data_IF_359581576909
#
_entry.id   IF_359581576909
#
_cell.length_a   1.000
_cell.length_b   1.000
_cell.length_c   1.000
_cell.angle_alpha   90.00
_cell.angle_beta   90.00
_cell.angle_gamma   90.00
#
_symmetry.space_group_name_H-M   'P 1'
#
loop_
_entity.id
_entity.type
_entity.pdbx_description
1 polymer ?
#
# COMPACT_ATOMS: atom_id res chain seq x y z
N UNK A 1 50.09 -10.69 33.70
CA UNK A 1 48.57 -11.28 34.16
C UNK A 1 47.74 -10.51 32.96
N UNK A 2 46.73 -11.59 32.43
CA UNK A 2 45.63 -11.27 30.94
C UNK A 2 44.74 -10.64 31.82
N UNK A 3 44.43 -9.35 32.44
CA UNK A 3 43.41 -8.54 33.10
C UNK A 3 41.98 -8.39 31.88
N UNK A 4 40.64 -8.94 32.25
CA UNK A 4 39.86 -8.44 31.56
C UNK A 4 39.14 -7.62 32.66
N UNK A 5 37.69 -7.14 31.91
CA UNK A 5 36.92 -6.80 32.50
C UNK A 5 35.93 -8.05 32.92
N UNK A 6 35.84 -7.63 34.27
CA UNK A 6 35.06 -8.86 35.40
C UNK A 6 33.33 -8.04 35.70
N UNK A 7 32.52 -9.16 35.16
CA UNK A 7 31.16 -8.63 35.51
C UNK A 7 30.80 -9.14 36.86
N UNK A 8 30.13 -8.66 37.25
CA UNK A 8 29.45 -8.90 38.67
C UNK A 8 28.87 -10.55 38.66
N UNK A 9 29.04 -11.06 40.33
CA UNK A 9 28.03 -11.99 40.42
C UNK A 9 26.80 -11.87 40.39
N UNK A 10 26.58 -13.21 39.59
CA UNK A 10 24.65 -13.43 39.36
C UNK A 10 24.28 -13.58 41.01
N UNK A 11 25.05 -14.09 41.93
CA UNK A 11 24.67 -14.04 43.18
C UNK A 11 24.73 -13.22 44.32
N UNK A 12 25.12 -11.92 43.72
CA UNK A 12 25.42 -10.55 44.39
C UNK A 12 24.22 -9.89 44.15
N UNK A 13 23.65 -9.85 46.53
CA UNK A 13 22.80 -9.09 46.05
C UNK A 13 23.09 -7.73 46.38
N UNK A 14 22.10 -6.55 46.37
CA UNK A 14 22.83 -5.16 46.18
C UNK A 14 21.95 -4.24 47.80
N UNK A 15 22.60 -3.76 47.74
CA UNK A 15 22.20 -3.31 49.56
C UNK A 15 20.93 -2.47 49.24
N UNK A 16 20.92 -1.69 48.47
CA UNK A 16 19.44 -1.06 47.74
C UNK A 16 18.92 -1.20 46.74
N UNK A 17 17.84 -1.31 46.84
CA UNK A 17 17.04 -1.50 46.18
C UNK A 17 16.96 -1.19 44.48
N UNK A 18 17.21 -1.63 43.24
CA UNK A 18 17.35 -0.92 41.99
C UNK A 18 15.93 -0.66 41.29
N UNK A 19 15.86 0.79 41.33
CA UNK A 19 14.74 1.22 40.32
C UNK A 19 14.65 0.51 39.00
N UNK A 20 13.07 -0.05 38.12
CA UNK A 20 13.07 0.32 36.77
C UNK A 20 13.70 1.51 35.75
N UNK A 21 13.64 2.40 36.75
CA UNK A 21 13.99 4.05 35.64
C UNK A 21 15.42 3.89 35.92
N UNK A 22 16.37 3.34 36.80
CA UNK A 22 17.85 3.49 36.84
C UNK A 22 18.20 2.79 35.48
N UNK A 23 17.63 1.55 35.22
CA UNK A 23 17.90 0.96 33.98
C UNK A 23 17.35 1.77 32.25
N UNK A 24 16.92 2.69 32.38
CA UNK A 24 16.46 3.71 31.35
C UNK A 24 17.09 5.00 31.56
N UNK A 25 17.85 5.02 30.63
CA UNK A 25 18.69 6.55 30.06
C UNK A 25 18.13 7.80 30.20
N UNK A 26 17.72 8.89 30.01
CA UNK A 26 16.75 10.11 29.86
C UNK A 26 16.47 9.60 28.43
N UNK A 27 17.59 9.63 27.75
CA UNK A 27 17.09 10.21 26.17
C UNK A 27 16.54 8.88 25.59
N UNK A 28 16.26 7.92 26.31
CA UNK A 28 15.86 6.81 25.57
C UNK A 28 14.56 6.82 25.18
N UNK A 29 14.45 6.51 23.76
CA UNK A 29 13.60 6.11 22.78
C UNK A 29 11.93 5.86 23.53
N UNK A 30 12.01 4.93 24.02
CA UNK A 30 11.16 4.68 25.38
C UNK A 30 10.31 5.51 26.20
N UNK A 31 11.02 6.58 26.78
CA UNK A 31 10.32 7.38 27.14
C UNK A 31 9.20 8.45 26.24
N UNK A 32 9.47 8.62 25.12
CA UNK A 32 8.41 8.89 23.95
C UNK A 32 7.53 8.09 23.90
N UNK A 33 7.50 7.11 23.96
CA UNK A 33 5.99 6.47 23.65
C UNK A 33 5.32 6.74 25.08
N UNK A 34 5.89 6.45 26.23
CA UNK A 34 5.14 6.28 27.28
C UNK A 34 4.20 7.55 27.64
N UNK A 35 5.41 8.57 27.22
CA UNK A 35 4.60 9.99 27.21
C UNK A 35 3.57 10.52 25.92
N UNK A 36 4.15 9.90 24.88
CA UNK A 36 2.90 9.95 23.65
C UNK A 36 1.94 9.20 24.33
N UNK A 37 1.80 7.81 24.56
CA UNK A 37 0.24 7.18 24.72
C UNK A 37 -0.34 7.99 26.45
N UNK A 38 0.24 8.78 27.36
CA UNK A 38 -0.01 8.92 28.10
C UNK A 38 -1.04 10.74 28.14
N UNK A 39 -0.79 11.05 27.07
CA UNK A 39 -1.00 12.30 26.84
C UNK A 39 -2.17 11.65 25.54
N UNK A 40 -2.79 10.67 25.32
CA UNK A 40 -3.59 10.34 24.39
C UNK A 40 -5.48 10.80 25.46
N UNK A 41 -6.02 10.69 24.71
CA UNK A 41 -7.08 10.30 25.22
C UNK A 41 -7.90 9.12 24.57
N UNK A 42 -7.85 7.85 25.13
CA UNK A 42 -7.65 6.59 24.45
C UNK A 42 -9.25 6.81 24.67
N UNK A 43 -10.03 7.03 25.45
CA UNK A 43 -11.57 6.87 25.30
C UNK A 43 -12.45 7.58 23.52
N UNK A 44 -11.96 8.85 23.38
CA UNK A 44 -12.53 9.80 22.31
C UNK A 44 -11.59 9.35 21.50
N UNK A 45 -10.62 8.38 21.31
CA UNK A 45 -10.03 8.03 20.21
C UNK A 45 -10.62 6.59 19.77
N UNK A 46 -11.40 6.26 20.64
CA UNK A 46 -12.20 4.78 20.35
C UNK A 46 -11.35 3.76 21.01
N UNK A 47 -10.88 3.78 21.66
CA UNK A 47 -10.57 2.06 22.94
C UNK A 47 -11.40 1.84 23.26
N UNK A 48 -11.66 0.69 23.36
CA UNK A 48 -12.32 0.00 24.31
C UNK A 48 -11.51 -0.25 25.66
N UNK A 49 -12.66 -0.34 27.04
CA UNK A 49 -11.79 -0.47 28.09
C UNK A 49 -10.80 0.32 28.85
N UNK A 50 -11.28 1.58 28.39
CA UNK A 50 -10.71 2.36 28.80
C UNK A 50 -11.20 2.74 30.77
N UNK A 51 -12.12 2.78 31.15
CA UNK A 51 -12.70 2.28 32.15
C UNK A 51 -12.87 0.99 32.17
N UNK A 52 -12.54 0.90 33.45
CA UNK A 52 -12.66 -0.77 34.04
C UNK A 52 -14.10 -1.46 34.42
N UNK A 53 -14.29 -2.27 33.74
CA UNK A 53 -15.54 -3.16 34.22
C UNK A 53 -15.68 -3.36 35.86
N UNK A 54 -17.27 -3.08 36.15
CA UNK A 54 -17.29 -3.59 37.76
C UNK A 54 -17.18 -4.76 38.17
N UNK A 55 -17.29 -6.04 37.13
CA UNK A 55 -17.22 -7.30 37.31
C UNK A 55 -16.65 -7.90 36.88
N UNK A 56 -16.05 -9.09 37.28
CA UNK A 56 -15.38 -9.97 35.77
C UNK A 56 -13.70 -10.00 36.64
N UNK A 57 -12.89 -10.93 35.67
CA UNK A 57 -11.65 -10.52 35.83
C UNK A 57 -10.85 -9.37 35.49
N UNK A 58 -10.10 -8.25 36.18
CA UNK A 58 -9.24 -7.09 35.55
C UNK A 58 -8.77 -7.40 34.52
N UNK A 59 -8.91 -7.10 33.61
CA UNK A 59 -8.34 -6.36 31.72
C UNK A 59 -7.08 -5.31 32.22
N UNK A 60 -5.91 -5.96 31.45
CA UNK A 60 -5.33 -4.38 31.14
C UNK A 60 -5.77 -3.22 30.56
N UNK A 61 -5.10 -2.43 31.19
CA UNK A 61 -5.23 -0.85 30.46
C UNK A 61 -4.90 -0.92 28.83
N UNK A 62 -5.83 -0.26 28.31
CA UNK A 62 -5.63 -0.64 26.51
C UNK A 62 -4.01 0.74 26.35
N UNK A 63 -3.73 1.31 27.39
CA UNK A 63 -2.79 2.16 26.93
C UNK A 63 -1.32 1.45 27.01
N UNK A 64 -1.08 0.12 28.23
CA UNK A 64 -0.31 -1.09 28.33
C UNK A 64 -0.02 -1.68 26.93
N UNK A 65 -1.28 -1.92 26.34
CA UNK A 65 -1.27 -2.64 25.20
C UNK A 65 -1.04 -1.95 23.97
N UNK A 66 -0.83 -0.84 23.92
CA UNK A 66 -0.86 0.07 23.06
C UNK A 66 0.77 0.21 23.03
N UNK A 67 1.29 0.71 24.16
CA UNK A 67 2.75 1.01 24.20
C UNK A 67 3.63 -0.46 23.94
N UNK A 68 3.06 -1.83 24.44
CA UNK A 68 3.64 -3.14 23.44
C UNK A 68 3.69 -2.86 22.23
N UNK A 69 2.76 -2.57 21.44
CA UNK A 69 2.95 -2.57 20.21
C UNK A 69 3.14 -1.83 19.24
N UNK A 70 3.51 -0.22 19.69
CA UNK A 70 4.59 0.80 19.22
C UNK A 70 5.43 0.30 19.46
N UNK A 71 6.07 -0.36 20.61
CA UNK A 71 7.51 -0.65 20.63
C UNK A 71 7.69 -1.80 20.10
N UNK A 72 7.02 -2.79 19.29
CA UNK A 72 7.37 -3.50 19.26
C UNK A 72 7.29 -3.11 17.58
N UNK A 73 6.83 -2.79 17.07
CA UNK A 73 6.97 -1.93 15.72
C UNK A 73 8.39 -1.36 15.53
N UNK A 74 8.58 -0.52 16.57
CA UNK A 74 9.64 0.22 16.70
C UNK A 74 10.91 -0.51 16.77
N UNK A 75 10.80 -1.83 17.39
CA UNK A 75 11.97 -2.67 17.19
C UNK A 75 11.77 -4.06 16.80
N UNK A 76 10.88 -4.15 15.44
CA UNK A 76 11.04 -5.00 14.79
C UNK A 76 10.72 -5.99 15.34
N UNK A 77 9.61 -6.39 16.19
CA UNK A 77 8.85 -7.23 17.29
C UNK A 77 7.42 -7.17 17.03
N UNK A 78 7.36 -7.38 15.80
CA UNK A 78 5.29 -7.31 14.92
C UNK A 78 4.59 -8.44 16.32
N UNK A 79 5.03 -9.53 16.11
CA UNK A 79 4.46 -10.58 16.53
C UNK A 79 4.25 -10.91 17.91
N UNK A 80 2.88 -10.61 18.06
CA UNK A 80 2.14 -11.14 19.74
C UNK A 80 2.98 -12.16 20.70
N UNK A 81 3.73 -13.09 19.66
CA UNK A 81 3.70 -14.11 20.59
C UNK A 81 5.49 -13.68 20.95
N UNK A 82 6.16 -13.27 20.24
CA UNK A 82 7.80 -12.94 20.42
C UNK A 82 7.37 -11.35 21.46
N UNK A 83 6.49 -10.79 21.79
CA UNK A 83 5.63 -9.54 22.31
C UNK A 83 5.59 -9.92 23.62
N UNK A 84 4.98 -10.71 24.37
CA UNK A 84 4.68 -11.71 25.40
C UNK A 84 6.06 -12.10 25.73
N UNK A 85 7.11 -12.77 25.60
CA UNK A 85 8.20 -13.13 25.77
C UNK A 85 9.18 -11.82 26.15
N UNK A 86 9.31 -10.56 24.82
CA UNK A 86 10.20 -9.97 25.29
C UNK A 86 9.44 -8.99 26.22
N UNK A 87 8.33 -8.96 26.79
CA UNK A 87 7.51 -8.12 28.23
C UNK A 87 8.11 -8.95 29.41
N UNK A 88 8.50 -10.39 29.35
CA UNK A 88 8.95 -10.67 29.98
C UNK A 88 10.73 -10.60 30.57
N UNK A 89 11.11 -10.23 29.19
CA UNK A 89 12.84 -10.70 29.61
C UNK A 89 13.66 -9.48 29.66
N UNK A 90 12.67 -8.19 28.65
CA UNK A 90 13.25 -6.65 28.25
C UNK A 90 13.22 -5.92 29.27
N UNK A 91 14.17 -5.21 30.01
CA UNK A 91 14.31 -4.36 30.87
C UNK A 91 13.11 -3.18 30.12
N UNK A 92 13.29 -2.60 29.09
CA UNK A 92 12.59 -1.35 28.25
C UNK A 92 11.14 -1.62 28.62
N UNK A 93 10.60 -2.64 28.22
CA UNK A 93 9.38 -3.06 28.15
C UNK A 93 8.64 -3.59 29.39
N UNK A 94 9.62 -3.88 30.23
CA UNK A 94 9.38 -4.18 31.96
C UNK A 94 8.85 -2.76 32.96
N UNK A 95 10.00 -1.69 31.92
CA UNK A 95 9.73 -0.35 32.53
C UNK A 95 7.99 0.22 31.89
N UNK A 96 8.26 0.10 30.73
CA UNK A 96 7.06 0.91 29.86
C UNK A 96 5.74 -0.01 30.11
N UNK A 97 6.05 -1.18 30.87
CA UNK A 97 4.36 -2.21 30.97
C UNK A 97 4.02 -1.58 32.95
N UNK A 98 5.15 -1.62 33.69
CA UNK A 98 5.23 -2.02 35.00
C UNK A 98 5.38 -3.09 34.97
N UNK A 99 6.21 -3.90 34.71
CA UNK A 99 6.47 -5.24 34.39
C UNK A 99 4.78 -6.17 34.41
N UNK A 100 4.16 -5.61 33.97
CA UNK A 100 2.20 -6.97 33.46
C UNK A 100 3.09 -7.31 32.08
N UNK A 101 2.79 -8.68 31.56
CA UNK A 101 3.14 -9.79 30.90
C UNK A 101 1.95 -10.34 30.60
N UNK A 102 1.08 -9.45 29.56
CA UNK A 102 -0.26 -9.82 28.82
C UNK A 102 0.45 -10.86 27.63
N UNK A 103 -0.33 -11.87 28.24
CA UNK A 103 -0.34 -13.35 27.07
C UNK A 103 -0.30 -12.85 25.65
N UNK A 104 0.05 -13.68 24.65
CA UNK A 104 -0.03 -13.44 23.52
C UNK A 104 -1.57 -13.59 22.35
N UNK A 105 -2.25 -14.31 23.66
CA UNK A 105 -3.42 -14.02 22.97
C UNK A 105 -4.43 -12.95 23.08
N UNK A 106 -4.14 -11.69 24.36
CA UNK A 106 -4.84 -10.67 24.64
C UNK A 106 -4.19 -10.11 23.88
N UNK A 107 -2.61 -9.65 23.44
CA UNK A 107 -2.11 -8.85 22.91
C UNK A 107 -2.85 -8.83 21.71
N UNK A 108 -2.76 -9.80 20.68
CA UNK A 108 -3.57 -10.28 19.38
C UNK A 108 -5.07 -9.58 19.14
N UNK A 109 -5.81 -9.87 20.32
CA UNK A 109 -7.17 -9.56 20.42
C UNK A 109 -7.15 -8.09 20.58
N UNK A 110 -6.63 -6.90 21.45
CA UNK A 110 -6.16 -5.56 21.44
C UNK A 110 -6.24 -4.80 19.86
N UNK A 111 -5.24 -5.78 18.89
CA UNK A 111 -5.12 -4.95 17.70
C UNK A 111 -6.45 -5.44 17.27
N UNK A 112 -7.09 -6.93 17.14
CA UNK A 112 -7.74 -7.28 16.38
C UNK A 112 -9.26 -6.06 16.54
N UNK A 113 -9.60 -5.89 17.82
CA UNK A 113 -10.57 -5.47 18.31
C UNK A 113 -10.56 -3.85 17.75
N UNK A 114 -9.39 -3.22 18.76
CA UNK A 114 -9.10 -1.77 18.53
C UNK A 114 -9.05 -1.47 17.10
N UNK A 115 -8.76 -2.14 16.12
CA UNK A 115 -8.30 -1.29 14.88
C UNK A 115 -7.95 -0.34 14.53
N UNK A 116 -9.51 0.39 14.52
CA UNK A 116 -10.19 1.80 13.71
C UNK A 116 -8.87 2.74 14.84
N UNK A 117 -9.53 2.78 16.74
CA UNK A 117 -8.42 3.27 17.27
C UNK A 117 -7.15 3.45 16.87
N UNK A 118 -6.24 2.44 17.14
CA UNK A 118 -4.86 2.40 16.49
C UNK A 118 -4.75 3.40 15.11
N UNK A 119 -5.50 2.74 14.16
CA UNK A 119 -5.68 3.97 13.59
C UNK A 119 -5.55 5.55 13.33
N UNK A 120 -6.47 6.05 14.44
CA UNK A 120 -6.56 6.95 14.94
C UNK A 120 -5.49 8.04 15.83
N UNK A 121 -5.22 6.88 16.40
CA UNK A 121 -3.51 6.95 17.18
C UNK A 121 -2.29 7.66 16.24
N UNK A 122 -2.52 6.95 15.15
CA UNK A 122 -1.42 7.55 13.92
C UNK A 122 -1.71 8.92 13.31
N UNK A 123 -3.41 8.83 12.95
CA UNK A 123 -3.64 10.58 12.91
C UNK A 123 -2.89 11.43 13.68
N UNK A 124 -3.63 10.96 14.85
CA UNK A 124 -3.41 11.67 15.91
C UNK A 124 -2.01 12.12 16.12
N UNK A 125 -1.05 11.43 15.87
CA UNK A 125 0.69 11.49 15.76
C UNK A 125 0.97 12.88 14.35
N UNK A 126 0.20 12.73 13.16
CA UNK A 126 0.40 13.56 12.11
C UNK A 126 -0.32 14.77 12.71
N UNK A 127 -1.43 15.23 13.42
CA UNK A 127 -1.67 16.37 13.93
C UNK A 127 -0.42 16.93 14.98
N UNK A 128 -0.25 16.06 15.93
CA UNK A 128 1.01 16.71 17.08
C UNK A 128 2.57 16.60 15.67
N UNK A 129 3.03 16.36 15.12
CA UNK A 129 3.74 16.42 13.86
C UNK A 129 3.25 18.01 13.17
N UNK A 130 2.09 18.36 12.96
CA UNK A 130 1.37 19.76 12.50
C UNK A 130 1.83 21.07 13.63
N UNK A 131 1.46 20.65 15.15
CA UNK A 131 1.22 21.54 16.03
C UNK A 131 2.94 21.92 16.36
N UNK A 132 4.02 20.84 16.04
CA UNK A 132 5.37 21.03 15.79
C UNK A 132 5.88 21.75 15.09
N UNK A 133 6.00 22.49 13.84
CA UNK A 133 5.29 22.82 12.67
C UNK A 133 6.42 22.09 11.77
N UNK A 134 6.06 21.09 11.62
CA UNK A 134 7.26 19.69 10.70
C UNK A 134 6.42 20.23 9.53
N UNK A 135 5.23 20.52 9.26
CA UNK A 135 5.13 20.93 7.59
C UNK A 135 4.91 22.26 7.55
N UNK A 136 6.38 22.45 7.22
CA UNK A 136 6.42 24.15 6.47
C UNK A 136 6.42 24.44 5.35
N UNK A 137 6.46 23.08 4.17
CA UNK A 137 6.55 23.56 3.09
C UNK A 137 5.04 22.49 2.61
N UNK A 138 4.04 23.12 2.01
CA UNK A 138 2.70 22.75 1.60
C UNK A 138 2.94 21.85 0.30
N UNK A 139 3.94 20.58 0.34
CA UNK A 139 4.06 19.75 -0.06
C UNK A 139 4.21 18.56 -0.39
N UNK A 140 3.65 17.80 -1.02
CA UNK A 140 3.76 16.14 -0.68
C UNK A 140 4.28 15.09 -1.55
N UNK A 141 4.73 14.34 -1.22
CA UNK A 141 4.90 13.29 -2.53
C UNK A 141 4.50 12.36 -2.44
N UNK A 142 3.20 11.35 -3.64
CA UNK A 142 2.56 10.53 -3.56
C UNK A 142 2.99 9.34 -4.56
N UNK A 143 3.11 8.18 -3.52
CA UNK A 143 3.87 6.94 -4.19
C UNK A 143 3.07 5.69 -3.61
N UNK A 144 2.73 4.90 -3.99
CA UNK A 144 2.32 3.86 -3.85
C UNK A 144 3.03 2.49 -4.23
N UNK A 145 3.43 1.29 -3.24
CA UNK A 145 3.85 0.56 -2.74
C UNK A 145 3.16 -1.16 -2.69
N UNK A 146 3.69 -2.27 -3.42
CA UNK A 146 2.82 -3.69 -3.20
C UNK A 146 3.92 -4.27 -1.98
N UNK A 147 2.88 -4.94 -1.16
CA UNK A 147 3.15 -5.65 0.04
C UNK A 147 2.61 -6.99 0.34
N UNK A 148 3.60 -7.73 0.59
CA UNK A 148 2.63 -9.25 0.46
C UNK A 148 2.03 -9.78 1.52
N UNK A 149 0.55 -9.99 1.17
CA UNK A 149 0.03 -10.84 2.28
C UNK A 149 0.17 -11.77 2.70
N UNK A 150 -0.96 -12.52 3.25
CA UNK A 150 -0.63 -13.77 4.24
C UNK A 150 -1.22 -14.91 2.86
N UNK A 151 -0.36 -15.22 2.53
CA UNK A 151 -1.03 -15.95 1.09
C UNK A 151 -0.30 -17.68 1.17
N UNK A 152 -0.94 -18.53 0.36
CA UNK A 152 -0.58 -19.51 -0.28
C UNK A 152 -1.05 -19.47 -1.76
N UNK A 153 0.29 -19.31 -2.19
CA UNK A 153 0.53 -19.15 -3.59
C UNK A 153 -0.56 -20.24 -4.45
N UNK A 154 -0.73 -21.70 -3.83
CA UNK A 154 -1.71 -22.59 -4.74
C UNK A 154 -2.98 -22.20 -3.88
N UNK A 155 -3.27 -21.55 -3.13
CA UNK A 155 -4.77 -21.00 -2.67
C UNK A 155 -5.07 -19.56 -3.48
N UNK A 156 -4.50 -19.45 -4.42
CA UNK A 156 -5.13 -18.15 -4.96
C UNK A 156 -5.26 -18.44 -6.15
N UNK A 157 -6.59 -17.75 -6.90
CA UNK A 157 -7.11 -18.56 -8.25
C UNK A 157 -7.84 -17.22 -9.14
N UNK A 158 -7.28 -17.17 -10.09
CA UNK A 158 -8.09 -16.71 -11.15
C UNK A 158 -8.52 -17.60 -12.19
N UNK A 159 -9.08 -16.95 -13.23
CA UNK A 159 -9.86 -17.92 -14.08
C UNK A 159 -9.03 -18.73 -14.75
N UNK A 160 -7.85 -18.02 -15.69
CA UNK A 160 -7.01 -18.77 -16.49
C UNK A 160 -5.98 -19.64 -15.62
N UNK A 161 -6.00 -20.00 -14.20
CA UNK A 161 -5.23 -20.57 -13.46
C UNK A 161 -6.15 -21.90 -13.16
N UNK A 162 -7.68 -21.09 -13.16
CA UNK A 162 -8.57 -22.78 -12.27
C UNK A 162 -8.68 -23.25 -14.01
N UNK A 163 -8.88 -23.09 -15.02
CA UNK A 163 -8.73 -23.42 -16.44
C UNK A 163 -7.59 -24.13 -16.70
N UNK A 164 -6.60 -23.77 -16.56
CA UNK A 164 -5.22 -24.76 -16.18
C UNK A 164 -4.77 -25.81 -15.69
N UNK A 165 -5.93 -25.62 -14.29
CA UNK A 165 -6.09 -26.57 -13.52
C UNK A 165 -6.35 -27.80 -13.74
N UNK A 166 -7.59 -27.36 -14.16
CA UNK A 166 -8.74 -28.37 -14.61
C UNK A 166 -8.10 -29.28 -15.68
N UNK A 167 -7.45 -28.79 -16.51
CA UNK A 167 -6.88 -29.19 -17.87
C UNK A 167 -5.63 -30.36 -17.24
N UNK A 168 -5.20 -29.68 -16.40
CA UNK A 168 -3.80 -30.94 -15.71
C UNK A 168 -4.36 -32.24 -14.79
N UNK A 169 -6.17 -31.84 -14.22
CA UNK A 169 -6.01 -33.15 -13.81
C UNK A 169 -6.96 -33.95 -14.51
N UNK A 170 -7.64 -32.98 -15.36
CA UNK A 170 -8.54 -34.60 -16.97
C UNK A 170 -7.67 -34.80 -17.02
N UNK A 171 -6.52 -34.18 -17.94
CA UNK A 171 -4.79 -35.00 -18.26
C UNK A 171 -4.49 -36.26 -17.47
N UNK A 172 -4.55 -35.98 -16.50
CA UNK A 172 -4.07 -36.97 -15.46
C UNK A 172 -5.18 -37.93 -14.78
N UNK A 173 -6.38 -37.73 -14.68
CA UNK A 173 -7.33 -38.88 -14.79
C UNK A 173 -7.17 -39.71 -16.04
N UNK A 174 -7.14 -39.15 -17.45
CA UNK A 174 -7.28 -39.83 -18.54
C UNK A 174 -5.90 -40.73 -17.89
N UNK A 175 -4.46 -39.91 -17.82
CA UNK A 175 -3.72 -41.08 -17.68
C UNK A 175 -3.81 -42.55 -16.90
N UNK A 176 -4.37 -42.49 -15.75
CA UNK A 176 -4.95 -43.23 -15.06
C UNK A 176 -5.45 -44.38 -14.89
N UNK A 177 -6.63 -43.27 -16.01
CA UNK A 177 -7.77 -44.53 -16.77
C UNK A 177 -6.83 -45.13 -17.60
N UNK A 178 -6.28 -44.77 -18.42
CA UNK A 178 -5.34 -45.84 -19.53
C UNK A 178 -4.42 -46.61 -18.54
N UNK A 179 -4.26 -46.26 -17.42
CA UNK A 179 -3.07 -47.38 -16.61
C UNK A 179 -3.61 -48.11 -16.05
N UNK A 180 -5.23 -48.10 -15.58
CA UNK A 180 -6.10 -49.06 -15.42
C UNK A 180 -6.33 -49.94 -16.56
N UNK A 181 -6.26 -49.91 -17.49
CA UNK A 181 -7.01 -50.72 -18.57
C UNK A 181 -5.47 -51.72 -18.75
N UNK A 182 -4.45 -51.13 -18.36
CA UNK A 182 -3.67 -51.89 -18.56
C UNK A 182 -2.69 -52.48 -17.65
N UNK A 183 -3.40 -52.43 -16.30
CA UNK A 183 -3.06 -53.28 -15.15
C UNK A 183 -4.39 -54.36 -15.26
N UNK A 184 -5.44 -54.45 -15.22
CA UNK A 184 -6.11 -55.81 -15.75
C UNK A 184 -5.27 -56.51 -16.30
N UNK A 185 -4.20 -56.26 -17.06
CA UNK A 185 -3.40 -57.66 -18.17
C UNK A 185 -2.52 -58.05 -17.26
N UNK A 186 -2.30 -57.81 -16.01
CA UNK A 186 -0.81 -57.96 -14.79
C UNK A 186 -1.17 -59.45 -13.84
N UNK A 187 -0.01 -59.54 -13.84
CA UNK A 187 -0.53 -61.02 -12.60
C UNK A 187 -1.21 -60.38 -11.34
N UNK A 188 -2.46 -61.40 -11.07
CA UNK A 188 -3.83 -61.13 -10.01
C UNK A 188 -3.33 -60.42 -8.55
N UNK A 189 -2.37 -60.50 -8.26
CA UNK A 189 -2.37 -59.79 -6.66
C UNK A 189 -1.67 -58.70 -6.84
N UNK A 190 -0.47 -58.30 -8.33
CA UNK A 190 0.12 -57.46 -8.55
C UNK A 190 -0.99 -56.03 -8.56
N UNK A 191 -1.59 -56.44 -9.62
CA UNK A 191 -2.84 -56.30 -10.18
C UNK A 191 -3.99 -55.36 -9.50
N UNK A 192 -4.50 -56.54 -8.90
CA UNK A 192 -5.52 -56.10 -7.63
C UNK A 192 -4.91 -54.49 -6.70
N UNK A 193 -3.59 -54.72 -6.17
CA UNK A 193 -3.26 -53.18 -5.44
C UNK A 193 -2.76 -52.17 -6.31
N UNK A 194 -2.52 -52.21 -7.35
CA UNK A 194 -2.56 -51.52 -8.36
C UNK A 194 -3.70 -50.85 -8.95
N UNK A 195 -4.81 -51.61 -8.56
CA UNK A 195 -5.78 -50.91 -9.28
C UNK A 195 -6.48 -49.97 -7.60
N UNK A 196 -6.98 -50.53 -6.65
CA UNK A 196 -6.98 -49.81 -5.67
C UNK A 196 -6.10 -48.63 -6.11
N UNK A 197 -4.91 -48.06 -5.84
CA UNK A 197 -4.44 -47.11 -5.72
C UNK A 197 -4.28 -46.10 -6.76
N UNK A 198 -4.93 -46.67 -8.07
CA UNK A 198 -5.38 -46.16 -9.31
C UNK A 198 -6.49 -45.33 -8.85
N UNK A 199 -7.25 -46.53 -8.66
CA UNK A 199 -8.72 -45.30 -8.13
C UNK A 199 -9.10 -44.63 -6.98
N UNK A 200 -8.20 -44.78 -5.90
CA UNK A 200 -8.22 -43.80 -4.48
C UNK A 200 -7.58 -42.56 -5.36
N UNK A 201 -6.50 -42.27 -6.38
CA UNK A 201 -5.94 -40.78 -7.12
C UNK A 201 -7.09 -40.81 -7.68
N UNK A 202 -8.32 -41.26 -8.39
CA UNK A 202 -8.44 -40.80 -9.34
C UNK A 202 -9.86 -40.00 -9.04
N UNK A 203 -10.25 -40.79 -7.61
CA UNK A 203 -11.26 -40.39 -6.87
C UNK A 203 -11.07 -39.19 -5.99
N UNK A 204 -9.69 -39.08 -5.35
CA UNK A 204 -9.07 -37.46 -5.07
C UNK A 204 -9.13 -36.55 -6.13
N UNK A 205 -8.79 -37.01 -7.78
CA UNK A 205 -8.72 -36.02 -8.39
C UNK A 205 -10.23 -35.51 -8.70
N UNK A 206 -11.18 -36.46 -9.18
CA UNK A 206 -12.55 -36.07 -9.01
C UNK A 206 -13.54 -34.90 -8.18
N UNK A 207 -12.73 -35.49 -6.44
CA UNK A 207 -13.26 -34.40 -5.54
C UNK A 207 -12.13 -33.47 -5.95
N UNK A 208 -11.07 -33.24 -6.39
CA UNK A 208 -10.43 -31.80 -6.58
C UNK A 208 -11.11 -31.05 -7.51
N UNK A 209 -11.71 -31.51 -8.48
CA UNK A 209 -12.20 -31.50 -10.05
C UNK A 209 -13.74 -30.53 -9.22
N UNK A 210 -14.22 -30.86 -8.21
CA UNK A 210 -15.49 -30.32 -8.00
C UNK A 210 -15.27 -29.31 -6.93
N UNK A 211 -14.18 -29.03 -6.00
CA UNK A 211 -14.01 -28.13 -5.28
C UNK A 211 -13.86 -27.16 -6.48
N UNK A 212 -12.40 -27.50 -7.11
CA UNK A 212 -12.80 -26.00 -8.25
C UNK A 212 -13.76 -25.82 -8.91
N UNK A 213 -14.67 -26.24 -8.82
CA UNK A 213 -15.79 -25.65 -9.85
C UNK A 213 -16.73 -24.68 -8.65
N UNK A 214 -16.74 -25.10 -7.27
CA UNK A 214 -17.04 -24.59 -6.18
C UNK A 214 -16.26 -22.78 -6.44
N UNK A 215 -15.15 -22.98 -6.53
CA UNK A 215 -14.30 -22.12 -6.69
C UNK A 215 -14.72 -21.07 -7.69
N UNK A 216 -14.87 -22.08 -8.28
CA UNK A 216 -14.58 -21.20 -10.04
C UNK A 216 -16.31 -20.41 -9.79
N UNK A 217 -17.28 -20.74 -9.00
CA UNK A 217 -18.48 -20.41 -9.21
C UNK A 217 -18.81 -19.28 -8.20
N UNK A 218 -17.44 -19.18 -7.39
CA UNK A 218 -17.28 -17.78 -6.04
C UNK A 218 -16.64 -16.91 -6.87
N UNK A 219 -15.97 -16.92 -8.33
CA UNK A 219 -15.02 -16.54 -8.50
C UNK A 219 -15.78 -15.65 -9.68
N UNK A 220 -16.99 -16.14 -10.38
CA UNK A 220 -17.38 -15.74 -11.42
C UNK A 220 -18.55 -14.56 -10.68
N UNK A 221 -19.08 -14.63 -9.04
CA UNK A 221 -19.88 -13.55 -8.27
C UNK A 221 -18.53 -13.02 -8.00
N UNK A 222 -17.30 -12.50 -8.26
CA UNK A 222 -16.61 -11.35 -7.74
C UNK A 222 -16.23 -10.61 -9.07
N UNK A 223 -16.46 -9.26 -8.47
CA UNK A 223 -16.07 -8.18 -9.61
C UNK A 223 -14.31 -8.32 -10.71
N UNK A 224 -13.52 -8.34 -9.79
CA UNK A 224 -12.56 -8.81 -10.52
C UNK A 224 -12.01 -10.12 -10.88
N UNK A 225 -12.64 -11.16 -10.54
CA UNK A 225 -12.49 -12.00 -11.36
C UNK A 225 -11.31 -12.93 -10.66
N UNK A 226 -11.00 -13.03 -9.07
CA UNK A 226 -10.23 -13.25 -8.27
C UNK A 226 -10.60 -13.74 -6.97
N UNK A 227 -9.65 -14.65 -6.59
CA UNK A 227 -10.15 -15.28 -4.95
C UNK A 227 -8.91 -15.86 -4.48
N UNK A 228 -8.58 -15.01 -3.31
CA UNK A 228 -7.60 -15.98 -2.21
C UNK A 228 -8.43 -16.70 -1.22
N UNK A 229 -8.07 -17.74 -1.40
CA UNK A 229 -8.80 -18.92 -0.38
C UNK A 229 -7.93 -18.96 1.33
N UNK A 230 -6.72 -17.71 1.37
CA UNK A 230 -6.47 -17.33 2.55
C UNK A 230 -6.66 -16.48 3.30
N UNK A 231 -6.51 -15.01 1.96
CA UNK A 231 -6.74 -13.77 2.41
C UNK A 231 -7.98 -13.66 1.49
N UNK A 232 -9.10 -13.15 2.04
CA UNK A 232 -10.23 -12.78 0.46
C UNK A 232 -9.62 -11.69 0.21
N UNK A 233 -9.41 -10.56 1.15
CA UNK A 233 -9.31 -9.07 0.22
C UNK A 233 -7.99 -8.80 -0.44
N UNK A 234 -6.78 -10.09 -0.60
CA UNK A 234 -5.98 -10.12 -0.47
C UNK A 234 -6.02 -10.41 -2.53
N UNK A 235 -5.12 -10.10 -3.22
CA UNK A 235 -4.82 -9.50 -4.76
C UNK A 235 -4.10 -9.51 -5.41
N UNK A 236 -3.81 -10.04 -6.97
CA UNK A 236 -2.71 -10.45 -7.26
C UNK A 236 -2.44 -9.12 -8.21
N UNK A 237 -1.19 -8.41 -8.11
CA UNK A 237 -0.79 -7.55 -8.06
C UNK A 237 1.12 -7.59 -9.04
N UNK A 238 0.68 -6.77 -10.66
CA UNK A 238 2.18 -6.85 -10.72
C UNK A 238 3.17 -6.00 -10.51
N UNK A 239 4.36 -6.28 -10.53
CA UNK A 239 5.39 -6.12 -9.45
C UNK A 239 6.80 -5.68 -10.17
N UNK A 240 6.35 -6.40 -11.28
CA UNK A 240 6.83 -5.34 -13.18
C UNK A 240 6.82 -5.49 -14.10
N UNK A 241 7.31 -5.43 -15.16
CA UNK A 241 6.31 -5.51 -16.90
C UNK A 241 6.50 -6.17 -17.14
N UNK A 242 7.52 -7.54 -16.21
CA UNK A 242 7.70 -8.94 -16.33
C UNK A 242 6.31 -10.06 -16.22
N UNK A 243 4.90 -9.63 -15.69
CA UNK A 243 4.33 -10.64 -15.16
C UNK A 243 4.49 -11.23 -14.01
N UNK A 244 5.92 -11.17 -13.19
CA UNK A 244 6.01 -12.04 -11.91
C UNK A 244 4.88 -10.59 -10.74
N UNK A 245 3.67 -11.30 -10.99
CA UNK A 245 2.30 -10.56 -9.93
C UNK A 245 2.89 -11.43 -8.27
N UNK A 246 3.20 -10.53 -7.16
CA UNK A 246 2.90 -11.09 -5.74
C UNK A 246 1.33 -10.79 -5.15
N UNK A 247 0.57 -11.67 -4.42
CA UNK A 247 -0.76 -11.57 -3.78
C UNK A 247 -0.24 -11.01 -2.45
N UNK A 248 -1.27 -9.58 -2.64
CA UNK A 248 -0.66 -8.19 -1.60
C UNK A 248 -1.62 -7.85 -1.39
N UNK A 249 -1.33 -6.53 -1.23
CA UNK A 249 -1.79 -5.05 -1.18
C UNK A 249 -1.15 -3.76 -1.34
N UNK A 250 -1.60 -2.91 -2.23
CA UNK A 250 -1.11 -1.25 -2.74
C UNK A 250 -1.28 -0.57 -1.34
N UNK A 251 0.18 -0.48 -0.84
CA UNK A 251 -0.08 0.78 0.30
C UNK A 251 0.60 1.81 -0.37
N UNK A 252 -0.68 2.63 -0.18
CA UNK A 252 -0.55 4.53 -0.58
C UNK A 252 0.18 5.47 0.39
N UNK A 253 0.59 6.02 0.40
CA UNK A 253 1.34 7.39 1.29
C UNK A 253 1.64 8.61 0.31
N UNK A 254 1.38 9.51 1.14
CA UNK A 254 1.54 10.89 0.87
C UNK A 254 2.69 11.44 2.04
N UNK A 255 3.98 12.05 1.09
CA UNK A 255 5.17 12.02 2.43
C UNK A 255 5.21 13.33 2.12
N UNK A 256 6.02 14.00 3.40
CA UNK A 256 6.48 15.58 3.44
C UNK A 256 7.56 15.75 2.59
N UNK A 257 7.85 16.91 1.86
CA UNK A 257 8.72 16.59 1.17
C UNK A 257 10.01 17.24 1.65
N UNK A 258 9.83 17.83 3.22
CA UNK A 258 11.32 18.51 3.98
C UNK A 258 11.59 17.79 5.00
N UNK A 259 10.68 16.87 5.85
CA UNK A 259 11.16 16.37 6.40
C UNK A 259 10.78 14.56 6.66
N UNK A 260 10.20 13.76 5.45
CA UNK A 260 9.94 12.60 5.00
C UNK A 260 9.11 11.82 5.90
N UNK A 261 7.78 13.02 6.12
CA UNK A 261 7.24 12.39 7.27
C UNK A 261 5.78 11.58 6.73
N UNK A 262 5.17 10.61 6.81
CA UNK A 262 4.08 10.26 5.91
C UNK A 262 3.13 10.88 6.96
N UNK A 263 2.22 11.80 5.79
CA UNK A 263 1.16 12.90 6.32
C UNK A 263 -0.15 11.75 6.22
N UNK A 264 -0.34 11.16 4.95
CA UNK A 264 -1.30 9.98 5.02
C UNK A 264 -1.10 8.83 4.33
N UNK A 265 -1.89 8.08 4.86
CA UNK A 265 -1.48 6.58 3.97
C UNK A 265 -2.97 5.78 3.95
N UNK A 266 -2.89 4.91 3.23
CA UNK A 266 -4.07 3.97 2.55
C UNK A 266 -3.96 2.83 2.26
N UNK A 267 -4.19 1.81 3.08
CA UNK A 267 -4.09 0.36 2.45
C UNK A 267 -4.98 0.14 1.31
N UNK A 268 -4.74 -0.33 0.38
CA UNK A 268 -5.77 -0.94 -0.99
C UNK A 268 -5.59 -1.93 -1.01
N UNK A 269 -6.69 -2.85 -2.31
CA UNK A 269 -6.74 -4.32 -2.81
C UNK A 269 -6.13 -4.02 -4.47
N UNK A 270 -6.34 -2.54 -4.87
CA UNK A 270 -6.35 -2.13 -6.36
C UNK A 270 -5.39 -2.23 -6.96
N UNK A 271 -4.67 -2.74 -7.83
CA UNK A 271 -3.37 -3.30 -8.40
C UNK A 271 -2.83 -2.17 -9.33
N UNK A 272 -3.69 -1.44 -9.37
CA UNK A 272 -3.37 0.17 -10.06
C UNK A 272 -3.27 1.44 -9.47
N UNK A 273 -2.15 2.31 -9.60
CA UNK A 273 -2.68 3.83 -8.96
C UNK A 273 -3.33 4.65 -9.71
N UNK A 274 -4.02 4.54 -10.79
CA UNK A 274 -5.04 5.60 -11.67
C UNK A 274 -6.15 6.29 -10.65
N UNK A 275 -6.37 5.35 -9.82
CA UNK A 275 -7.56 5.87 -9.36
C UNK A 275 -7.08 6.71 -7.64
N UNK A 276 -5.81 6.86 -7.07
CA UNK A 276 -5.84 7.31 -6.30
C UNK A 276 -5.05 7.96 -5.78
N UNK A 277 -5.01 9.12 -6.35
CA UNK A 277 -4.24 10.53 -6.57
C UNK A 277 -5.39 11.32 -5.93
N UNK A 278 -6.01 11.60 -6.30
CA UNK A 278 -7.18 12.61 -5.62
C UNK A 278 -7.63 12.47 -3.88
N UNK A 279 -7.50 10.83 -3.67
CA UNK A 279 -8.14 10.65 -2.35
C UNK A 279 -6.85 10.53 -1.58
N UNK A 280 -5.58 10.28 -1.81
CA UNK A 280 -4.40 10.62 -1.17
C UNK A 280 -3.87 11.69 -0.98
N UNK A 281 -4.37 12.73 -2.25
CA UNK A 281 -3.95 14.46 -2.13
C UNK A 281 -5.02 15.36 -1.16
N UNK A 282 -6.18 14.93 -1.34
CA UNK A 282 -7.23 15.15 -0.31
C UNK A 282 -7.09 15.07 1.20
N UNK A 283 -6.43 13.64 2.01
CA UNK A 283 -6.32 13.15 2.98
C UNK A 283 -5.05 13.76 3.13
N UNK A 284 -3.80 14.30 2.54
CA UNK A 284 -2.73 14.60 2.64
C UNK A 284 -3.28 16.04 3.33
N UNK A 285 -3.27 16.91 2.31
CA UNK A 285 -4.28 18.65 2.60
C UNK A 285 -4.90 18.28 3.93
N UNK A 286 -5.71 17.38 4.20
CA UNK A 286 -6.72 17.54 5.91
C UNK A 286 -5.41 17.45 6.42
N UNK A 287 -4.82 16.58 6.55
CA UNK A 287 -3.84 16.03 8.02
C UNK A 287 -2.67 17.57 7.90
N UNK A 288 -2.32 17.80 6.89
CA UNK A 288 -1.25 19.13 7.11
C UNK A 288 -2.06 20.05 7.79
N UNK A 289 -3.66 20.27 7.26
CA UNK A 289 -3.93 21.84 7.85
C UNK A 289 -4.09 22.79 7.04
N UNK A 290 -3.85 22.41 5.64
CA UNK A 290 -3.51 23.81 4.81
C UNK A 290 -4.47 23.78 3.71
N UNK A 291 -4.66 25.10 3.47
CA UNK A 291 -5.77 25.22 2.16
C UNK A 291 -5.12 25.03 1.28
N UNK A 292 -4.11 25.37 0.62
CA UNK A 292 -3.29 25.21 -0.55
C UNK A 292 -2.23 23.79 -0.34
N UNK A 293 -2.48 22.80 -1.14
CA UNK A 293 -1.54 21.81 -1.51
C UNK A 293 -0.79 21.45 -2.74
N UNK A 294 0.30 21.50 -2.85
CA UNK A 294 1.29 21.07 -3.77
C UNK A 294 1.59 19.36 -3.89
N UNK A 295 1.10 18.23 -5.00
CA UNK A 295 2.11 17.34 -4.93
C UNK A 295 1.85 16.72 -6.62
N UNK A 296 2.95 16.03 -5.71
CA UNK A 296 4.11 15.26 -6.91
C UNK A 296 4.03 13.79 -7.10
N UNK A 297 3.60 13.39 -8.21
CA UNK A 297 3.41 11.91 -7.84
C UNK A 297 4.05 10.87 -9.47
N UNK A 298 4.20 9.69 -9.38
CA UNK A 298 4.98 9.97 -10.80
C UNK A 298 3.58 9.62 -11.84
N UNK A 299 4.45 9.14 -13.64
CA UNK A 299 3.16 8.45 -14.39
C UNK A 299 2.29 7.59 -14.05
N UNK A 300 2.05 6.47 -13.16
CA UNK A 300 1.08 5.26 -12.73
C UNK A 300 -0.22 6.17 -12.24
N UNK A 301 0.03 7.46 -11.49
CA UNK A 301 -1.12 8.14 -11.41
C UNK A 301 -1.85 8.61 -12.33
N UNK A 302 -1.10 9.22 -13.96
CA UNK A 302 -2.10 9.96 -14.85
C UNK A 302 -3.42 9.64 -14.68
N UNK A 303 -4.38 10.21 -14.40
CA UNK A 303 -5.59 10.00 -14.74
C UNK A 303 -6.19 11.17 -15.10
N UNK A 304 -7.05 11.76 -15.97
CA UNK A 304 -7.58 12.82 -16.54
C UNK A 304 -8.82 13.66 -15.07
N UNK A 305 -9.38 12.16 -14.13
CA UNK A 305 -10.63 12.72 -13.78
C UNK A 305 -10.12 12.92 -12.29
N UNK A 306 -8.86 12.37 -11.99
CA UNK A 306 -8.25 12.17 -11.01
C UNK A 306 -7.41 13.44 -10.85
N UNK A 307 -6.87 14.16 -11.80
CA UNK A 307 -6.28 15.61 -11.84
C UNK A 307 -7.34 16.72 -11.90
N UNK A 308 -7.90 16.44 -12.69
CA UNK A 308 -9.65 17.14 -12.40
C UNK A 308 -9.90 17.63 -11.17
N UNK A 309 -10.48 16.53 -10.31
CA UNK A 309 -10.51 16.34 -9.00
C UNK A 309 -9.60 16.91 -8.02
N UNK A 310 -8.35 16.94 -7.84
CA UNK A 310 -7.63 17.78 -7.55
C UNK A 310 -7.76 19.05 -7.76
N UNK A 311 -8.08 19.49 -8.83
CA UNK A 311 -8.33 20.79 -9.55
C UNK A 311 -8.80 21.52 -8.93
N UNK A 312 -10.18 21.04 -8.59
CA UNK A 312 -11.42 21.33 -8.40
C UNK A 312 -11.18 21.28 -6.83
N UNK A 313 -10.61 20.77 -6.57
CA UNK A 313 -10.30 21.04 -4.70
C UNK A 313 -9.16 21.63 -4.45
N UNK A 314 -8.09 22.48 -5.67
CA UNK A 314 -7.51 23.47 -5.15
C UNK A 314 -6.16 22.89 -5.13
N UNK A 315 -5.92 21.71 -5.41
CA UNK A 315 -4.82 20.85 -5.21
C UNK A 315 -3.87 20.85 -6.49
N UNK A 316 -2.61 21.80 -6.37
CA UNK A 316 -1.90 21.92 -7.54
C UNK A 316 -0.81 20.32 -7.92
N UNK A 317 -1.43 19.67 -8.66
CA UNK A 317 -0.43 18.45 -9.31
C UNK A 317 0.63 18.64 -10.07
N UNK A 318 1.92 17.84 -9.80
CA UNK A 318 2.69 18.01 -11.03
C UNK A 318 2.90 16.32 -11.09
N UNK A 319 2.66 15.54 -12.39
CA UNK A 319 3.11 14.36 -12.60
C UNK A 319 3.38 13.91 -14.16
N UNK A 320 4.04 13.45 -14.65
CA UNK A 320 4.12 13.25 -16.07
C UNK A 320 3.30 12.11 -17.07
N UNK A 321 3.04 12.86 -17.82
CA UNK A 321 2.03 12.38 -18.55
C UNK A 321 2.35 10.62 -19.45
N UNK A 322 1.64 9.60 -19.39
CA UNK A 322 2.40 8.26 -20.12
C UNK A 322 2.08 8.44 -21.55
N UNK A 323 3.54 7.87 -21.91
CA UNK A 323 3.75 8.13 -23.46
C UNK A 323 2.70 6.53 -23.82
N UNK A 324 2.06 6.92 -24.33
CA UNK A 324 0.94 5.78 -24.90
C UNK A 324 0.44 5.55 -26.34
N UNK A 325 0.97 6.78 -27.27
CA UNK A 325 1.12 6.89 -28.71
C UNK A 325 2.63 6.29 -29.16
N UNK A 326 2.63 5.15 -30.09
CA UNK A 326 3.75 4.76 -30.86
C UNK A 326 3.97 5.66 -31.68
N UNK A 327 3.38 6.93 -31.98
CA UNK A 327 3.49 7.89 -33.32
C UNK A 327 4.98 8.07 -33.22
N UNK A 328 5.60 8.59 -32.17
CA UNK A 328 7.07 9.30 -32.44
C UNK A 328 8.07 8.39 -32.82
N UNK A 329 7.48 7.07 -31.90
CA UNK A 329 8.79 5.84 -31.87
C UNK A 329 8.74 5.27 -33.65
N UNK A 330 7.71 5.68 -34.46
CA UNK A 330 6.70 5.37 -35.61
C UNK A 330 7.57 6.57 -36.37
N UNK A 331 8.69 7.82 -35.96
CA UNK A 331 8.72 9.13 -36.75
C UNK A 331 7.54 9.85 -37.25
N UNK A 332 6.17 9.66 -36.05
CA UNK A 332 5.39 10.52 -36.79
C UNK A 332 4.58 11.33 -35.77
N UNK A 333 3.91 12.03 -36.09
CA UNK A 333 3.46 13.54 -35.34
C UNK A 333 2.40 12.57 -34.32
N UNK A 334 2.62 13.47 -32.92
CA UNK A 334 1.91 12.98 -31.93
C UNK A 334 0.67 14.27 -31.49
N UNK A 335 0.11 14.05 -29.96
CA UNK A 335 -0.95 14.95 -30.34
C UNK A 335 -0.34 16.50 -29.77
N UNK A 336 0.99 16.16 -29.03
CA UNK A 336 1.40 17.32 -28.87
C UNK A 336 1.96 18.12 -29.87
N UNK A 337 2.46 17.78 -31.07
CA UNK A 337 2.18 18.45 -32.28
C UNK A 337 1.76 19.49 -32.83
N UNK A 338 0.36 18.87 -32.59
CA UNK A 338 -0.94 19.91 -32.74
C UNK A 338 -0.75 21.23 -31.75
N UNK A 339 -1.14 22.31 -32.38
CA UNK A 339 -1.43 23.63 -31.41
C UNK A 339 -2.91 23.94 -31.17
N UNK A 340 -3.40 23.80 -29.85
CA UNK A 340 -5.15 24.19 -30.20
C UNK A 340 -5.08 25.70 -29.89
N UNK A 341 -6.15 26.34 -30.97
CA UNK A 341 -6.47 27.77 -30.75
C UNK A 341 -7.82 27.68 -30.00
N UNK A 342 -8.05 28.36 -28.76
CA UNK A 342 -9.18 28.28 -28.11
C UNK A 342 -10.48 29.78 -28.30
N UNK A 343 -9.69 30.55 -29.28
CA UNK A 343 -10.42 31.42 -29.61
C UNK A 343 -11.56 30.66 -30.58
N UNK A 344 -10.77 30.01 -31.67
CA UNK A 344 -11.51 29.34 -32.84
C UNK A 344 -12.00 28.11 -32.50
N UNK A 345 -11.68 27.43 -31.56
CA UNK A 345 -11.97 26.01 -31.06
C UNK A 345 -11.25 25.32 -32.30
N UNK A 346 -10.60 25.23 -32.66
CA UNK A 346 -9.70 24.56 -34.00
C UNK A 346 -8.51 24.34 -33.22
N UNK A 347 -7.36 23.05 -34.03
CA UNK A 347 -6.12 22.58 -33.77
C UNK A 347 -5.30 23.56 -35.01
N UNK A 348 -4.34 23.68 -34.86
CA UNK A 348 -3.15 23.86 -35.86
C UNK A 348 -2.34 22.73 -36.26
N UNK A 349 -2.40 22.24 -37.11
CA UNK A 349 -1.34 20.78 -37.26
C UNK A 349 0.04 21.44 -38.11
N UNK A 350 1.48 20.77 -37.97
CA UNK A 350 2.46 20.77 -38.24
C UNK A 350 2.40 21.42 -39.74
N UNK A 351 1.68 20.94 -40.59
CA UNK A 351 1.76 21.53 -42.21
C UNK A 351 0.65 23.16 -41.88
N UNK A 352 0.50 23.56 -40.92
CA UNK A 352 -0.19 24.95 -40.71
C UNK A 352 -1.82 24.83 -40.89
N UNK A 353 -2.30 23.88 -41.50
CA UNK A 353 -3.55 23.82 -41.51
C UNK A 353 -4.58 23.58 -40.56
N UNK A 354 -5.51 24.22 -40.40
CA UNK A 354 -7.09 24.25 -39.44
C UNK A 354 -7.39 22.81 -38.91
N UNK A 355 -7.16 22.25 -38.43
CA UNK A 355 -8.59 21.01 -37.94
C UNK A 355 -9.69 21.25 -37.10
N UNK A 356 -10.47 22.26 -37.63
CA UNK A 356 -11.92 22.31 -36.89
C UNK A 356 -12.30 21.12 -36.37
N UNK A 357 -13.32 21.65 -35.71
CA UNK A 357 -14.36 20.84 -34.68
C UNK A 357 -15.20 20.42 -35.61
N UNK A 358 -15.39 18.89 -35.54
CA UNK A 358 -16.64 18.42 -36.39
C UNK A 358 -17.82 18.04 -35.32
N UNK A 359 -17.42 17.12 -34.74
CA UNK A 359 -18.55 17.08 -33.22
C UNK A 359 -18.17 16.35 -32.40
N UNK A 360 -18.88 16.12 -31.04
CA UNK A 360 -18.55 15.86 -29.87
C UNK A 360 -19.41 14.60 -29.73
N UNK A 361 -18.99 13.60 -28.70
CA UNK A 361 -19.60 12.39 -28.55
C UNK A 361 -19.11 11.96 -27.10
N UNK A 362 -19.71 11.31 -26.09
CA UNK A 362 -19.56 10.86 -25.20
C UNK A 362 -19.19 9.32 -25.10
N UNK A 363 -17.51 9.01 -24.24
CA UNK A 363 -17.00 7.79 -24.74
C UNK A 363 -16.52 7.63 -23.38
N UNK A 364 -17.23 6.27 -22.55
CA UNK A 364 -16.57 6.26 -21.23
C UNK A 364 -16.99 7.22 -20.37
N UNK A 365 -18.03 7.23 -20.59
CA UNK A 365 -18.74 9.01 -19.79
C UNK A 365 -17.61 10.27 -19.66
N UNK A 366 -16.70 10.36 -20.85
CA UNK A 366 -16.13 11.74 -20.93
C UNK A 366 -16.70 12.22 -22.19
N UNK A 367 -16.81 13.93 -22.05
CA UNK A 367 -17.35 14.08 -23.76
C UNK A 367 -15.87 14.51 -24.48
N UNK A 368 -16.01 13.45 -25.60
CA UNK A 368 -14.54 13.51 -26.55
C UNK A 368 -15.11 14.62 -27.50
N UNK A 369 -14.69 15.78 -27.70
CA UNK A 369 -14.66 16.71 -29.29
C UNK A 369 -13.57 16.19 -30.05
N UNK A 370 -13.97 15.72 -31.33
CA UNK A 370 -13.44 15.35 -32.61
C UNK A 370 -12.66 16.72 -33.31
N UNK A 371 -11.66 16.54 -33.92
CA UNK A 371 -11.14 17.53 -34.88
C UNK A 371 -10.24 17.32 -35.69
N UNK A 372 -10.88 17.67 -37.40
CA UNK A 372 -9.54 16.83 -38.44
C UNK A 372 -10.05 17.97 -39.32
N UNK A 373 -8.99 18.12 -40.33
CA UNK A 373 -8.97 19.01 -42.01
C UNK A 373 -9.27 18.10 -42.85
N UNK A 374 -10.11 18.64 -44.18
CA UNK A 374 -10.44 18.21 -45.04
C UNK A 374 -9.30 18.04 -46.11
N UNK A 375 -8.24 18.86 -45.36
CA UNK A 375 -7.48 19.15 -46.61
C UNK A 375 -6.10 17.62 -46.46
N UNK A 376 -5.91 16.73 -45.76
CA UNK A 376 -5.07 15.82 -45.24
C UNK A 376 -4.67 15.12 -46.71
N UNK A 377 -5.47 14.83 -47.47
CA UNK A 377 -5.72 14.28 -48.48
C UNK A 377 -4.14 14.73 -49.59
N UNK A 378 -4.51 15.81 -49.49
CA UNK A 378 -2.60 16.65 -50.46
C UNK A 378 -2.18 16.83 -49.16
N UNK A 379 -2.09 16.71 -48.21
CA UNK A 379 -0.98 17.11 -47.39
C UNK A 379 0.58 16.26 -47.88
N UNK A 380 1.38 17.29 -47.90
CA UNK A 380 3.15 17.00 -48.53
C UNK A 380 3.41 16.14 -47.25
N UNK A 381 3.56 16.41 -46.07
CA UNK A 381 3.69 15.82 -44.83
C UNK A 381 3.09 14.54 -43.93
N UNK A 382 1.88 14.07 -45.13
CA UNK A 382 0.60 13.25 -44.55
C UNK A 382 1.50 11.76 -44.05
N UNK A 383 2.37 11.75 -44.54
CA UNK A 383 3.62 10.33 -44.24
C UNK A 383 4.13 10.52 -43.03
N UNK A 384 4.52 11.47 -42.75
CA UNK A 384 4.98 11.97 -41.16
C UNK A 384 4.02 12.37 -40.24
N UNK A 385 2.67 12.26 -40.45
CA UNK A 385 1.86 12.52 -39.61
C UNK A 385 0.42 11.63 -39.21
N UNK A 386 -0.06 11.05 -40.41
CA UNK A 386 -0.88 9.61 -40.33
C UNK A 386 -0.76 8.64 -41.66
N UNK A 387 -1.32 7.53 -40.94
CA UNK A 387 -1.52 6.18 -42.27
C UNK A 387 -2.80 6.25 -42.97
N UNK A 388 -4.00 6.91 -41.99
CA UNK A 388 -5.41 7.12 -42.50
C UNK A 388 -5.45 8.32 -43.38
N UNK A 389 -6.97 8.09 -43.78
CA UNK A 389 -7.29 9.60 -45.09
C UNK A 389 -7.22 10.77 -44.06
N UNK A 390 -7.32 10.90 -43.08
CA UNK A 390 -7.22 11.90 -42.52
C UNK A 390 -6.81 11.63 -40.67
N UNK A 391 -5.54 12.69 -40.46
CA UNK A 391 -5.28 12.57 -38.73
C UNK A 391 -6.54 13.69 -38.00
N UNK A 392 -7.13 12.44 -37.00
CA UNK A 392 -8.23 12.99 -36.47
C UNK A 392 -7.27 13.28 -35.19
N UNK A 393 -7.76 14.41 -33.79
CA UNK A 393 -7.39 14.64 -32.96
C UNK A 393 -8.63 14.78 -31.96
N UNK A 394 -8.25 14.14 -30.47
CA UNK A 394 -9.10 14.23 -29.64
C UNK A 394 -9.35 14.97 -28.67
N UNK A 395 -9.82 15.90 -28.33
CA UNK A 395 -10.08 16.78 -27.16
C UNK A 395 -10.98 16.38 -25.80
N UNK A 396 -10.57 15.69 -24.58
CA UNK A 396 -11.49 16.11 -23.50
C UNK A 396 -12.05 17.27 -23.02
N UNK A 397 -13.01 17.47 -22.76
CA UNK A 397 -13.67 18.86 -22.31
C UNK A 397 -12.96 19.82 -21.32
N UNK A 398 -12.56 18.93 -20.36
CA UNK A 398 -11.52 19.41 -19.32
C UNK A 398 -9.99 19.41 -19.46
N UNK A 399 -9.66 19.01 -21.09
CA UNK A 399 -8.07 19.06 -21.46
C UNK A 399 -7.42 20.14 -21.17
N UNK A 400 -7.65 21.28 -20.79
CA UNK A 400 -6.96 22.77 -20.13
C UNK A 400 -6.52 22.17 -19.22
N UNK A 401 -7.15 21.49 -18.70
CA UNK A 401 -6.32 21.13 -16.60
C UNK A 401 -5.03 20.83 -17.21
N UNK A 402 -5.40 19.41 -17.88
CA UNK A 402 -4.29 18.56 -18.25
C UNK A 402 -2.84 19.58 -18.82
N UNK A 403 -3.24 20.43 -19.91
CA UNK A 403 -2.71 21.37 -20.64
C UNK A 403 -1.69 22.41 -19.55
N UNK A 404 -2.76 23.01 -18.75
CA UNK A 404 -2.06 23.57 -17.55
C UNK A 404 -1.06 22.90 -16.61
N UNK A 405 -0.96 21.54 -16.13
CA UNK A 405 -0.46 20.61 -15.84
C UNK A 405 0.80 20.40 -16.43
N UNK A 406 0.77 20.02 -17.68
CA UNK A 406 2.11 19.97 -18.53
C UNK A 406 2.17 21.29 -18.68
N UNK A 407 2.11 22.12 -18.81
CA UNK A 407 3.44 23.74 -18.89
C UNK A 407 3.42 24.03 -17.92
N UNK A 408 3.22 23.39 -16.16
CA UNK A 408 3.89 23.79 -15.46
C UNK A 408 4.94 22.66 -14.82
N UNK A 409 4.72 21.13 -15.31
CA UNK A 409 5.92 20.03 -15.29
C UNK A 409 6.60 21.32 -16.25
N UNK A 410 6.45 21.57 -17.10
CA UNK A 410 7.40 21.82 -18.00
C UNK A 410 8.45 23.08 -17.33
N UNK A 411 8.11 23.85 -16.93
CA UNK A 411 8.60 24.77 -15.92
C UNK A 411 9.49 24.64 -15.02
N UNK A 412 9.25 23.43 -14.30
CA UNK A 412 9.68 23.20 -12.97
C UNK A 412 9.93 21.34 -13.33
N UNK A 413 10.87 21.30 -14.05
CA UNK A 413 10.99 20.19 -14.33
C UNK A 413 12.12 19.27 -13.11
N UNK A 414 12.27 19.93 -12.29
CA UNK A 414 12.66 19.45 -10.91
C UNK A 414 11.89 18.62 -10.41
N UNK A 415 10.77 18.57 -10.20
CA UNK A 415 10.08 18.45 -9.41
C UNK A 415 9.33 17.17 -9.76
N UNK A 416 9.74 16.46 -10.43
CA UNK A 416 9.88 14.98 -10.76
C UNK A 416 11.49 14.28 -10.27
N UNK A 417 12.49 15.19 -9.41
CA UNK A 417 13.35 14.55 -9.07
C UNK A 417 12.68 14.87 -7.28
N UNK A 418 12.54 16.49 -7.01
CA UNK A 418 11.91 15.87 -5.51
C UNK A 418 11.17 14.66 -5.08
N UNK A 419 10.16 14.51 -6.18
CA UNK A 419 9.83 13.05 -6.11
C UNK A 419 9.85 11.88 -5.72
N UNK A 420 11.18 11.45 -6.78
CA UNK A 420 11.89 10.42 -6.18
C UNK A 420 12.80 10.54 -5.16
N UNK A 421 13.40 11.77 -4.99
CA UNK A 421 13.95 11.57 -3.04
C UNK A 421 13.39 11.59 -2.03
N UNK A 422 11.79 11.92 -2.58
CA UNK A 422 10.88 11.84 -1.02
C UNK A 422 10.29 10.64 -1.08
N UNK A 423 9.62 9.90 -1.85
CA UNK A 423 9.09 8.91 -1.76
C UNK A 423 9.57 7.31 -1.86
N UNK A 424 11.41 7.65 -2.18
CA UNK A 424 12.14 6.50 -1.96
C UNK A 424 12.59 6.33 -0.34
N UNK A 425 12.01 7.07 0.36
CA UNK A 425 12.77 7.07 1.65
C UNK A 425 11.95 6.74 2.75
N UNK A 426 10.72 6.32 2.23
CA UNK A 426 10.10 6.28 3.82
C UNK A 426 9.76 4.63 3.29
N UNK A 427 9.66 4.03 1.82
CA UNK A 427 9.51 2.56 1.91
C UNK A 427 10.79 1.45 1.99
N UNK A 428 11.81 2.38 2.04
CA UNK A 428 13.28 1.77 2.14
C UNK A 428 13.47 1.04 3.55
N UNK A 429 13.48 2.33 4.19
CA UNK A 429 13.17 1.78 5.95
C UNK A 429 11.83 0.88 6.28
N UNK A 430 10.69 1.52 5.80
CA UNK A 430 9.67 0.34 6.19
C UNK A 430 9.66 -1.62 5.72
N UNK A 431 10.50 -1.25 4.45
CA UNK A 431 10.83 -2.70 4.31
C UNK A 431 12.12 -3.61 4.61
N UNK A 432 13.12 -2.59 4.45
CA UNK A 432 14.35 -3.22 4.79
C UNK A 432 14.91 -3.52 6.30
N UNK A 433 14.60 -2.28 6.93
CA UNK A 433 15.01 -2.05 8.27
C UNK A 433 13.86 -2.27 9.45
N UNK A 434 12.43 -1.97 9.35
CA UNK A 434 11.55 -2.18 10.30
C UNK A 434 11.11 -3.22 9.95
N UNK A 435 11.35 -4.19 8.61
CA UNK A 435 10.89 -6.10 8.10
C UNK A 435 9.81 -5.48 7.97
N UNK A 436 8.84 -4.61 7.49
CA UNK A 436 7.29 -4.54 6.50
C UNK A 436 7.42 -5.47 5.07
N UNK A 437 8.23 -6.83 4.68
CA UNK A 437 7.95 -7.38 4.10
C UNK A 437 6.43 -7.98 3.48
N UNK A 438 5.73 -8.22 4.13
CA UNK A 438 4.71 -8.89 4.55
C UNK A 438 4.02 -8.77 5.31
N UNK A 439 2.57 -8.98 5.82
CA UNK A 439 1.44 -9.17 6.39
C UNK A 439 1.72 -9.81 7.17
N UNK A 440 1.33 -9.67 8.33
CA UNK A 440 1.39 -10.67 9.34
C UNK A 440 -0.30 -11.51 9.67
N UNK A 441 -1.45 -10.31 9.50
CA UNK A 441 -2.43 -10.21 9.51
C UNK A 441 -3.33 -10.25 8.11
N UNK A 442 -4.57 -10.59 8.00
CA UNK A 442 -5.38 -11.07 6.86
C UNK A 442 -6.47 -10.04 7.03
N UNK A 443 -7.50 -9.58 5.49
CA UNK A 443 -8.43 -9.06 5.60
C UNK A 443 -7.86 -7.16 5.66
N UNK A 444 -8.41 -6.50 4.92
CA UNK A 444 -8.12 -5.24 4.17
C UNK A 444 -7.89 -4.61 5.50
N UNK A 445 -8.86 -4.60 6.68
CA UNK A 445 -9.37 -3.77 7.65
C UNK A 445 -7.89 -4.23 8.69
N UNK A 446 -7.68 -5.03 9.03
CA UNK A 446 -6.89 -5.73 9.91
C UNK A 446 -4.99 -4.98 9.68
N UNK A 447 -4.95 -5.29 7.78
CA UNK A 447 -3.90 -4.90 7.41
C UNK A 447 -3.42 -3.52 7.51
N UNK A 448 -4.88 -3.00 7.18
CA UNK A 448 -4.75 -1.37 7.13
C UNK A 448 -4.31 -0.80 8.63
N UNK A 449 -4.71 -1.64 9.67
CA UNK A 449 -4.60 -1.56 11.32
C UNK A 449 -2.72 -1.54 11.74
N UNK A 450 -2.30 -2.85 11.08
CA UNK A 450 -0.86 -3.49 10.77
C UNK A 450 0.18 -1.99 10.54
N UNK A 451 -0.46 -1.40 8.91
CA UNK A 451 0.22 -0.74 8.18
C UNK A 451 0.14 0.55 9.16
N UNK A 452 -1.12 1.05 9.93
CA UNK A 452 -0.81 2.35 10.94
C UNK A 452 0.54 2.10 11.65
N UNK A 453 0.35 1.28 12.34
CA UNK A 453 1.88 0.43 12.91
C UNK A 453 3.05 0.88 12.95
N UNK A 454 3.03 0.33 11.36
CA UNK A 454 4.69 0.84 10.61
C UNK A 454 4.45 2.42 10.51
N UNK A 455 3.92 2.78 9.86
CA UNK A 455 3.67 3.95 9.66
C UNK A 455 3.83 5.25 11.34
N UNK A 456 3.57 5.01 11.92
CA UNK A 456 3.27 5.05 13.45
C UNK A 456 4.93 5.02 13.87
N UNK A 457 5.23 4.01 13.75
CA UNK A 457 6.72 3.63 14.59
C UNK A 457 7.75 4.24 13.32
N UNK A 458 7.51 4.15 11.67
CA UNK A 458 8.20 5.10 11.23
C UNK A 458 8.61 6.61 11.46
N UNK A 459 7.01 7.63 11.38
CA UNK A 459 7.06 8.89 11.77
C UNK A 459 7.86 8.78 13.04
N UNK A 460 7.70 8.03 14.29
CA UNK A 460 7.74 8.32 15.27
C UNK A 460 9.72 8.23 15.82
N UNK A 461 10.07 7.44 14.87
CA UNK A 461 11.94 7.15 14.68
C UNK A 461 12.09 8.45 13.99
N UNK A 462 11.59 8.80 12.75
CA UNK A 462 12.03 10.25 12.20
C UNK A 462 11.85 11.53 12.93
N UNK A 463 10.47 11.34 13.94
CA UNK A 463 10.96 12.71 14.86
C UNK A 463 11.92 12.59 15.74
N UNK A 464 11.86 11.68 16.39
CA UNK A 464 13.00 11.61 17.49
C UNK A 464 14.50 11.90 16.68
N UNK A 465 14.32 11.76 15.33
CA UNK A 465 15.91 11.64 14.78
C UNK A 465 15.82 13.12 14.55
N UNK A 466 14.84 14.05 14.49
CA UNK A 466 14.86 15.60 13.83
C UNK A 466 14.79 16.21 15.13
N UNK A 467 13.78 15.98 16.38
CA UNK A 467 13.61 17.24 17.64
C UNK A 467 14.86 16.28 18.99
N UNK A 468 15.13 15.28 18.79
CA UNK A 468 15.77 14.48 19.98
C UNK A 468 14.89 14.21 20.67
N UNK A 469 14.66 12.86 21.70
CA UNK A 469 13.80 12.45 22.69
C UNK A 469 13.58 13.79 23.72
N UNK A 470 14.37 14.59 24.43
CA UNK A 470 13.90 15.24 25.22
C UNK A 470 13.20 16.44 24.84
N UNK A 471 13.54 16.99 23.96
CA UNK A 471 12.65 18.19 23.05
C UNK A 471 10.96 17.85 22.96
N UNK A 472 11.07 16.60 22.11
CA UNK A 472 10.30 15.62 21.95
C UNK A 472 8.96 15.70 22.89
N UNK A 473 9.55 14.89 23.81
CA UNK A 473 8.59 15.22 25.45
C UNK A 473 8.57 16.20 26.14
N UNK A 474 9.16 16.87 25.46
CA UNK A 474 8.35 18.66 26.37
C UNK A 474 7.28 18.61 25.77
N UNK A 475 7.32 19.01 24.06
CA UNK A 475 6.43 19.06 23.24
C UNK A 475 5.26 19.04 23.24
N UNK A 476 5.38 17.52 23.57
CA UNK A 476 4.29 16.68 24.11
C UNK A 476 2.82 16.80 25.50
N UNK A 477 3.79 17.50 26.37
CA UNK A 477 3.68 17.41 28.00
C UNK A 477 3.18 18.99 27.47
N UNK A 478 2.96 19.96 27.32
CA UNK A 478 2.85 21.45 27.03
C UNK A 478 2.71 22.25 26.28
#
# INVERSE_FOLDING_TARGET
MKRFVQGESRTQGTLLPELLDDYIAENNPIRVIDVFVDELDLGQLGFEGVAPALTGRPSYHPAVLLKIYIYGYLNRVQSSRRLEREAQRNVELMWLTGRLTPDFKTIASFRKDNGKAIRNVCRQFVLLCRQLNLFTEAMVAIDGSKFKAVNNRDRNFTTAKIERRREQIEESIARYLSALDTADRAEPDIAEAKTVRLNEKITLLKQQMEQLREIEARLQATPDKQISLTDPDARSMATSGRGSGMVGYNVQTAVDTKHHLIVAHEVTNVGNDRSQLAKMAKQARSAMGVNELTTVADRGYFSGEEILACHEAGIVTYLPKPMTSSAKSEGRFDKADFVYNAEKNEYRCPAGEPLIWRFSRVEAGHKIHRYWSSSCQQCSIKTQCTPSNARRVSRWEHESVLESLQKRLDRNPDMMRVRRQTVEHPFGPLKAWMGATHFLTKTLERVSTEMSLHVLAYNLKRVIAILGTGALMRAMRG
#
